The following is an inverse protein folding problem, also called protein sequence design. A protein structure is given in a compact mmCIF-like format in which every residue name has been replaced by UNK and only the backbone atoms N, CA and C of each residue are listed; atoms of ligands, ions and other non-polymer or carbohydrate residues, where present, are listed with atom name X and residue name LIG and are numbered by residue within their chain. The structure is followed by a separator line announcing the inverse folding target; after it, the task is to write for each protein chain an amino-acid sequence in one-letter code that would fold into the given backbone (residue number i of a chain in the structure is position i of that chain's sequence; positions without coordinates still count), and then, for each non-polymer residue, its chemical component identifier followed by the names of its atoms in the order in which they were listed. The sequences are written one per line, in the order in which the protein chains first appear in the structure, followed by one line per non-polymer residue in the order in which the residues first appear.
data_IF_374057788874
#
_entry.id   IF_374057788874
#
_cell.length_a   1.000
_cell.length_b   1.000
_cell.length_c   1.000
_cell.angle_alpha   90.00
_cell.angle_beta   90.00
_cell.angle_gamma   90.00
#
_symmetry.space_group_name_H-M   'P 1'
#
loop_
_entity.id
_entity.type
_entity.pdbx_description
1 polymer ?
#
# COMPACT_ATOMS: atom_id res chain seq x y z
N UNK A 1 27.79 -26.67 58.82
CA UNK A 1 26.34 -26.88 58.18
C UNK A 1 27.63 -26.89 56.59
N UNK A 2 27.60 -27.82 55.99
CA UNK A 2 28.30 -27.60 54.65
C UNK A 2 28.81 -26.90 53.81
N UNK A 3 30.25 -27.00 53.52
CA UNK A 3 31.24 -27.45 51.70
C UNK A 3 31.32 -26.30 51.21
N UNK A 4 32.48 -26.13 50.80
CA UNK A 4 33.79 -26.05 50.30
C UNK A 4 33.81 -25.31 48.81
N UNK A 5 34.48 -24.47 48.03
CA UNK A 5 35.22 -24.55 46.97
C UNK A 5 35.26 -23.19 46.44
N UNK A 6 36.41 -22.36 46.44
CA UNK A 6 37.61 -22.76 45.75
C UNK A 6 37.99 -22.27 44.72
N UNK A 7 38.63 -21.30 44.75
CA UNK A 7 40.00 -21.11 44.07
C UNK A 7 39.23 -20.45 42.33
N UNK A 8 39.84 -19.26 41.63
CA UNK A 8 41.49 -19.12 41.15
C UNK A 8 41.63 -17.59 40.92
N UNK A 9 41.91 -16.43 41.62
CA UNK A 9 43.74 -15.99 41.21
C UNK A 9 43.40 -16.15 39.48
N UNK A 10 43.78 -14.96 38.65
CA UNK A 10 45.08 -14.25 38.22
C UNK A 10 45.00 -12.63 38.16
N UNK A 11 46.29 -11.81 38.48
CA UNK A 11 46.85 -10.61 38.45
C UNK A 11 46.14 -9.49 37.26
N UNK A 12 46.39 -8.26 37.80
CA UNK A 12 46.10 -7.32 37.43
C UNK A 12 48.02 -6.79 36.78
N UNK A 13 47.84 -5.88 35.99
CA UNK A 13 48.98 -5.07 35.42
C UNK A 13 49.05 -5.68 34.01
N UNK A 14 48.50 -4.20 33.11
CA UNK A 14 49.67 -4.10 31.90
C UNK A 14 48.60 -2.48 31.34
N UNK A 15 49.03 -1.42 31.94
CA UNK A 15 49.63 -0.22 30.58
C UNK A 15 48.21 0.56 30.72
N UNK A 16 47.92 1.93 31.52
CA UNK A 16 48.64 2.90 31.07
C UNK A 16 48.68 3.53 29.96
N UNK A 17 47.67 3.87 28.96
CA UNK A 17 48.19 5.98 28.71
C UNK A 17 46.83 5.68 27.65
N UNK A 18 46.25 7.29 27.67
CA UNK A 18 45.88 8.11 27.01
C UNK A 18 44.43 8.07 27.02
N UNK A 19 44.36 9.15 28.16
CA UNK A 19 42.27 9.83 27.27
C UNK A 19 42.68 10.54 26.52
N UNK A 20 42.80 9.81 25.47
CA UNK A 20 42.40 10.56 23.75
C UNK A 20 40.99 10.39 23.35
N UNK A 21 40.07 10.90 23.39
CA UNK A 21 38.50 11.33 22.83
C UNK A 21 39.12 10.25 21.34
N UNK A 22 38.72 9.03 21.39
CA UNK A 22 37.94 8.95 20.46
C UNK A 22 36.11 9.28 19.95
N UNK A 23 36.49 10.63 19.31
CA UNK A 23 35.83 11.14 18.31
C UNK A 23 35.92 9.86 17.22
N UNK A 24 35.31 8.57 17.43
CA UNK A 24 35.01 7.41 16.50
C UNK A 24 34.06 7.86 16.57
N UNK A 25 33.82 8.49 15.47
CA UNK A 25 32.81 8.68 14.13
C UNK A 25 32.73 7.39 13.56
N UNK A 26 32.02 6.46 14.50
CA UNK A 26 30.91 5.47 13.17
C UNK A 26 30.03 5.77 12.88
N UNK A 27 30.83 6.44 11.73
CA UNK A 27 29.89 6.92 10.68
C UNK A 27 29.15 5.47 10.52
N UNK A 28 28.06 4.73 11.36
CA UNK A 28 27.22 3.65 10.54
C UNK A 28 26.58 4.47 9.23
N UNK A 29 27.60 3.79 8.27
CA UNK A 29 27.17 3.49 7.11
C UNK A 29 25.81 2.74 7.06
N UNK A 30 24.93 3.66 6.86
CA UNK A 30 24.02 3.02 6.73
C UNK A 30 23.69 2.02 5.53
N UNK A 31 23.59 0.57 5.51
CA UNK A 31 24.02 -0.11 4.37
C UNK A 31 22.56 0.08 3.60
N UNK A 32 23.33 0.31 2.13
CA UNK A 32 22.77 0.97 1.11
C UNK A 32 21.91 -0.74 0.44
N UNK A 33 20.75 -0.94 1.31
CA UNK A 33 19.51 -1.83 1.07
C UNK A 33 19.11 -1.74 0.34
N UNK A 34 18.88 -0.90 -1.22
CA UNK A 34 18.43 -0.46 -2.02
C UNK A 34 18.10 -1.83 -3.16
N UNK A 35 16.90 -2.44 -3.17
CA UNK A 35 16.92 -3.55 -4.12
C UNK A 35 15.49 -2.76 -5.53
N UNK A 36 16.33 -2.39 -6.47
CA UNK A 36 15.99 -1.89 -7.24
C UNK A 36 15.54 -2.68 -8.40
N UNK A 37 14.21 -2.63 -9.02
CA UNK A 37 13.96 -3.74 -10.27
C UNK A 37 13.42 -4.99 -9.42
N UNK A 38 12.91 -5.34 -8.13
CA UNK A 38 12.29 -6.59 -7.89
C UNK A 38 10.93 -6.52 -8.27
N UNK A 39 10.33 -5.45 -8.61
CA UNK A 39 9.00 -6.08 -9.13
C UNK A 39 9.42 -5.35 -10.79
N UNK A 40 8.88 -5.88 -12.28
CA UNK A 40 9.79 -5.98 -13.29
C UNK A 40 8.08 -6.31 -14.16
N UNK A 41 8.61 -5.84 -15.38
CA UNK A 41 7.18 -5.08 -16.60
C UNK A 41 6.13 -4.61 -16.02
N UNK A 42 5.61 -3.20 -15.44
CA UNK A 42 5.25 -2.29 -15.13
C UNK A 42 5.21 -1.82 -16.37
N UNK A 43 4.19 -1.09 -17.22
CA UNK A 43 4.16 -0.81 -18.24
C UNK A 43 3.43 0.71 -17.87
N UNK A 44 4.34 1.96 -17.33
CA UNK A 44 4.09 3.37 -17.32
C UNK A 44 3.87 3.33 -16.18
N UNK A 45 4.42 2.67 -15.31
CA UNK A 45 3.71 2.66 -13.92
C UNK A 45 3.77 4.30 -13.23
N UNK A 46 2.80 4.75 -12.49
CA UNK A 46 2.63 6.22 -12.80
C UNK A 46 2.51 6.54 -11.02
N UNK A 47 1.42 5.40 -10.11
CA UNK A 47 1.13 5.47 -9.16
C UNK A 47 1.32 3.35 -8.39
N UNK A 48 1.89 3.92 -7.13
CA UNK A 48 2.35 2.43 -6.24
C UNK A 48 1.28 2.91 -4.84
N UNK A 49 1.05 1.80 -4.62
CA UNK A 49 0.09 1.82 -2.86
C UNK A 49 0.36 0.43 -2.19
N UNK A 50 1.29 0.35 -0.96
CA UNK A 50 0.66 -0.72 -0.72
C UNK A 50 0.22 -0.74 0.59
N UNK A 51 -0.92 -2.44 1.21
CA UNK A 51 -1.30 -2.41 2.13
C UNK A 51 -0.23 -3.83 3.24
N UNK A 52 -0.71 -4.40 3.95
CA UNK A 52 0.29 -4.88 4.96
C UNK A 52 1.00 -6.48 4.31
N UNK A 53 0.85 -7.04 3.11
CA UNK A 53 0.93 -8.13 2.21
C UNK A 53 1.30 -7.76 0.98
N UNK A 54 0.65 -7.07 0.14
CA UNK A 54 0.64 -6.90 -1.31
C UNK A 54 1.04 -5.48 -1.80
N UNK A 55 1.84 -4.61 -2.92
CA UNK A 55 2.02 -3.59 -3.06
C UNK A 55 0.88 -4.05 -4.96
N UNK A 56 0.35 -2.91 -4.91
CA UNK A 56 -0.54 -2.36 -6.02
C UNK A 56 -0.39 -1.35 -7.09
N UNK A 57 -0.27 -1.07 -8.12
CA UNK A 57 0.59 -0.55 -9.26
C UNK A 57 -0.32 0.02 -10.06
N UNK A 58 -0.95 1.05 -10.83
CA UNK A 58 -1.44 1.62 -12.14
C UNK A 58 -0.51 0.99 -13.32
N UNK A 59 -0.75 0.38 -14.26
CA UNK A 59 -0.34 0.13 -15.33
C UNK A 59 -1.29 0.92 -16.59
N UNK A 60 -0.82 2.24 -16.66
CA UNK A 60 -1.53 3.49 -17.82
C UNK A 60 -1.29 3.25 -18.77
N UNK A 61 -0.25 2.30 -19.47
CA UNK A 61 -0.40 1.85 -21.25
C UNK A 61 -1.58 1.03 -21.36
N UNK A 62 -2.02 0.04 -20.37
CA UNK A 62 -2.37 -1.51 -20.56
C UNK A 62 -3.65 -1.30 -20.10
N UNK A 63 -4.02 0.02 -19.19
CA UNK A 63 -5.56 0.01 -18.22
C UNK A 63 -5.87 -1.10 -17.45
N UNK A 64 -4.38 -1.18 -16.57
CA UNK A 64 -5.00 -2.52 -15.78
C UNK A 64 -3.76 -1.89 -14.24
N UNK A 65 -4.51 -2.96 -13.13
CA UNK A 65 -3.76 -2.31 -12.25
C UNK A 65 -3.09 -3.63 -11.33
N UNK A 66 -1.87 -3.44 -11.84
CA UNK A 66 -1.26 -4.56 -10.78
C UNK A 66 -1.30 -5.15 -9.33
N UNK A 67 -0.59 -6.21 -9.34
CA UNK A 67 -0.12 -6.65 -7.96
C UNK A 67 1.08 -7.37 -7.59
N UNK A 68 1.44 -7.41 -6.85
CA UNK A 68 2.30 -8.25 -6.42
C UNK A 68 2.54 -8.49 -4.58
N UNK A 69 3.01 -9.50 -4.30
CA UNK A 69 3.67 -9.66 -2.65
C UNK A 69 4.64 -8.71 -2.81
N UNK A 70 4.07 -8.40 -1.50
CA UNK A 70 5.29 -7.03 -0.41
C UNK A 70 6.96 -7.84 -0.54
N UNK A 71 7.27 -9.11 -0.48
CA UNK A 71 8.46 -9.59 -1.21
C UNK A 71 9.21 -9.84 -2.72
N UNK A 72 7.86 -9.08 -3.27
CA UNK A 72 7.75 -9.31 -4.78
C UNK A 72 7.78 -10.16 -5.79
N UNK A 73 7.01 -11.15 -5.32
CA UNK A 73 6.61 -12.53 -5.92
C UNK A 73 5.02 -12.23 -5.93
N UNK A 74 4.80 -13.70 -6.13
CA UNK A 74 3.51 -13.71 -7.54
C UNK A 74 2.71 -12.41 -8.30
N UNK A 75 3.85 -11.71 -8.80
CA UNK A 75 3.71 -10.99 -9.40
C UNK A 75 2.24 -11.08 -10.53
N UNK A 76 1.01 -10.30 -10.99
CA UNK A 76 -0.05 -9.99 -11.33
C UNK A 76 -0.20 -8.88 -12.34
N UNK A 77 0.18 -8.36 -13.69
CA UNK A 77 0.40 -7.38 -13.92
C UNK A 77 -1.18 -6.77 -14.51
N UNK A 78 -2.17 -7.78 -14.28
CA UNK A 78 -3.70 -7.77 -14.71
C UNK A 78 -4.89 -8.12 -13.92
N UNK A 79 -4.50 -7.37 -12.50
CA UNK A 79 -4.94 -7.93 -11.17
C UNK A 79 -6.17 -7.22 -11.58
N UNK A 80 -6.25 -5.87 -11.61
CA UNK A 80 -7.67 -5.55 -12.40
C UNK A 80 -7.67 -4.98 -13.92
N UNK A 81 -8.49 -5.11 -14.11
CA UNK A 81 -8.47 -5.15 -15.84
C UNK A 81 -9.98 -4.32 -16.39
N UNK A 82 -9.53 -3.80 -17.32
CA UNK A 82 -10.77 -2.47 -17.61
C UNK A 82 -10.61 -1.26 -17.34
N UNK A 83 -9.50 -0.50 -16.51
CA UNK A 83 -9.38 0.89 -16.42
C UNK A 83 -8.74 1.41 -17.52
N UNK A 84 -9.37 2.92 -17.36
CA UNK A 84 -9.08 3.69 -18.38
C UNK A 84 -7.57 5.22 -18.34
N UNK A 85 -6.85 4.28 -18.53
CA UNK A 85 -5.43 5.31 -18.29
C UNK A 85 -5.60 6.13 -16.55
N UNK A 86 -5.01 4.23 -15.92
CA UNK A 86 -5.29 4.64 -14.17
C UNK A 86 -3.72 5.34 -14.17
N UNK A 87 -3.54 5.75 -13.37
CA UNK A 87 -2.42 6.88 -13.20
C UNK A 87 -2.51 6.70 -11.34
N UNK A 88 -3.30 6.47 -10.71
CA UNK A 88 -3.33 6.49 -9.15
C UNK A 88 -3.90 5.19 -8.88
N UNK A 89 -3.31 4.86 -7.51
CA UNK A 89 -4.00 3.63 -6.52
C UNK A 89 -3.96 4.13 -5.32
N UNK A 90 -4.90 4.15 -4.75
CA UNK A 90 -4.96 3.84 -3.44
C UNK A 90 -5.79 2.61 -3.27
N UNK A 91 -5.60 1.91 -1.48
CA UNK A 91 -6.22 1.17 -1.12
C UNK A 91 -6.38 1.14 0.97
N UNK A 92 -7.50 0.24 1.17
CA UNK A 92 -7.90 -0.32 2.54
C UNK A 92 -8.51 -0.74 2.80
N UNK A 93 -8.93 -1.31 3.83
CA UNK A 93 -9.16 -2.94 4.25
C UNK A 93 -9.90 -4.06 3.18
N UNK A 94 -10.79 -3.21 2.22
CA UNK A 94 -11.53 -3.80 2.16
C UNK A 94 -11.86 -3.78 0.39
N UNK A 95 -10.91 -2.14 -0.14
CA UNK A 95 -11.26 -2.42 -1.74
C UNK A 95 -10.00 -1.55 -2.09
N UNK A 96 -10.02 -1.53 -3.38
CA UNK A 96 -8.89 -0.65 -3.73
C UNK A 96 -9.26 0.32 -4.79
N UNK A 97 -9.11 1.26 -5.26
CA UNK A 97 -9.23 2.45 -5.42
C UNK A 97 -8.65 2.90 -6.57
N UNK A 98 -8.92 3.73 -7.82
CA UNK A 98 -7.45 4.32 -8.92
C UNK A 98 -8.70 5.47 -9.75
N UNK A 99 -7.48 5.90 -10.16
CA UNK A 99 -8.75 7.38 -10.82
C UNK A 99 -7.90 7.11 -12.22
N UNK A 100 -9.08 6.90 -13.22
CA UNK A 100 -8.91 7.42 -14.68
C UNK A 100 -8.53 8.28 -15.12
N UNK A 101 -7.44 8.66 -16.15
CA UNK A 101 -7.25 9.71 -16.29
C UNK A 101 -8.41 10.02 -17.70
N UNK A 102 -8.25 9.01 -18.20
CA UNK A 102 -8.94 8.98 -19.44
C UNK A 102 -10.30 9.31 -19.63
N UNK A 103 -10.94 8.89 -18.54
CA UNK A 103 -12.39 9.43 -18.72
C UNK A 103 -13.06 10.31 -17.18
N UNK A 104 -11.95 10.76 -16.92
CA UNK A 104 -12.22 11.70 -15.71
C UNK A 104 -12.65 10.80 -14.14
N UNK A 105 -12.65 9.34 -13.93
CA UNK A 105 -13.45 8.65 -13.40
C UNK A 105 -12.26 8.08 -12.44
N UNK A 106 -13.17 7.64 -11.03
CA UNK A 106 -12.65 6.68 -10.00
C UNK A 106 -13.15 5.38 -10.10
N UNK A 107 -12.28 4.28 -10.78
CA UNK A 107 -12.52 3.08 -10.30
C UNK A 107 -12.04 2.47 -8.61
N UNK A 108 -13.16 1.10 -7.98
CA UNK A 108 -13.55 0.36 -7.21
C UNK A 108 -13.32 -1.05 -7.47
N UNK A 109 -12.64 -1.67 -6.71
CA UNK A 109 -12.96 -3.18 -6.77
C UNK A 109 -12.46 -3.58 -5.12
N UNK A 110 -12.95 -4.96 -5.15
CA UNK A 110 -12.62 -5.10 -3.47
C UNK A 110 -11.08 -5.98 -3.57
N UNK A 111 -10.69 -5.53 -2.19
CA UNK A 111 -9.03 -6.41 -2.04
C UNK A 111 -8.86 -7.71 -2.61
N UNK A 112 -9.56 -8.40 -3.33
CA UNK A 112 -9.51 -9.52 -3.53
C UNK A 112 -9.84 -9.76 -5.68
N UNK A 113 -9.42 -8.45 -6.05
CA UNK A 113 -9.70 -7.41 -7.50
C UNK A 113 -11.31 -8.52 -7.58
N UNK A 114 -12.43 -8.69 -7.36
CA UNK A 114 -14.24 -9.08 -7.16
C UNK A 114 -14.78 -7.38 -7.25
N UNK A 115 -15.56 -7.08 -8.11
CA UNK A 115 -16.65 -6.44 -8.05
C UNK A 115 -15.82 -5.02 -8.76
N UNK A 116 -15.41 -5.24 -9.81
CA UNK A 116 -14.64 -3.83 -9.88
C UNK A 116 -15.65 -3.23 -11.13
N UNK A 117 -15.85 -2.04 -10.49
CA UNK A 117 -17.03 -1.05 -11.36
C UNK A 117 -16.43 0.37 -11.12
N UNK A 118 -16.08 0.75 -12.62
CA UNK A 118 -16.06 2.20 -12.07
C UNK A 118 -17.26 3.18 -11.75
N UNK A 119 -17.18 4.36 -10.41
CA UNK A 119 -18.28 4.68 -10.01
C UNK A 119 -18.09 6.17 -10.38
N UNK A 120 -18.59 6.86 -11.26
CA UNK A 120 -18.51 8.09 -11.83
C UNK A 120 -18.91 9.07 -10.08
N UNK A 121 -17.94 9.87 -9.79
CA UNK A 121 -18.06 10.48 -9.03
C UNK A 121 -18.87 11.96 -9.62
N UNK A 122 -20.65 11.73 -9.40
CA UNK A 122 -21.31 12.67 -10.06
C UNK A 122 -20.90 13.71 -9.13
N UNK A 123 -20.76 14.83 -9.30
CA UNK A 123 -21.28 16.09 -8.49
C UNK A 123 -22.81 16.77 -8.28
N UNK A 124 -23.87 15.27 -8.06
CA UNK A 124 -25.37 15.73 -8.63
C UNK A 124 -25.51 16.04 -7.31
N UNK A 125 -25.63 17.36 -7.64
CA UNK A 125 -26.24 18.46 -6.13
C UNK A 125 -27.68 18.49 -6.12
N UNK A 126 -28.34 17.24 -6.75
CA UNK A 126 -29.96 17.52 -6.69
C UNK A 126 -30.07 16.27 -5.63
N UNK A 127 -30.35 16.44 -4.46
CA UNK A 127 -31.29 15.69 -4.04
C UNK A 127 -31.80 14.58 -4.96
N UNK A 128 -32.17 13.71 -4.77
CA UNK A 128 -32.99 12.69 -5.75
C UNK A 128 -34.34 12.85 -4.82
N UNK A 129 -35.36 13.86 -5.13
CA UNK A 129 -36.52 13.64 -4.48
C UNK A 129 -37.28 12.75 -4.92
N UNK A 130 -37.38 11.70 -3.96
CA UNK A 130 -38.58 10.82 -4.50
C UNK A 130 -39.72 10.98 -5.44
N UNK A 131 -39.96 10.71 -6.53
CA UNK A 131 -41.05 11.20 -6.78
C UNK A 131 -42.49 10.41 -5.88
N UNK A 132 -43.02 11.56 -4.97
CA UNK A 132 -44.19 10.76 -4.47
C UNK A 132 -45.22 9.36 -5.01
N UNK A 133 -45.03 8.47 -4.62
CA UNK A 133 -45.62 7.45 -5.22
C UNK A 133 -47.17 7.75 -5.38
N UNK A 134 -47.25 7.82 -6.85
CA UNK A 134 -48.35 8.10 -7.19
C UNK A 134 -49.97 6.96 -6.32
N UNK A 135 -50.20 7.30 -5.68
CA UNK A 135 -51.14 6.96 -4.58
C UNK A 135 -52.51 7.68 -4.62
N UNK A 136 -53.12 8.75 -5.33
CA UNK A 136 -53.78 9.24 -5.26
C UNK A 136 -54.64 8.61 -6.44
N UNK A 137 -55.27 7.70 -6.36
CA UNK A 137 -56.30 7.15 -7.63
C UNK A 137 -57.63 7.00 -7.00
N UNK A 138 -58.09 8.40 -6.80
CA UNK A 138 -59.74 8.65 -6.41
C UNK A 138 -59.75 9.76 -6.11
N UNK A 139 -60.18 10.70 -7.20
CA UNK A 139 -61.64 12.15 -6.89
C UNK A 139 -62.53 11.57 -5.87
N UNK A 140 -62.96 12.34 -5.19
CA UNK A 140 -64.28 11.82 -4.58
C UNK A 140 -64.26 10.86 -3.56
N UNK A 141 -63.33 11.17 -1.92
CA UNK A 141 -63.93 10.75 -1.11
C UNK A 141 -63.41 11.71 0.05
N UNK A 142 -64.08 13.17 0.63
CA UNK A 142 -63.93 13.58 1.86
C UNK A 142 -64.61 13.33 2.83
#
# INVERSE_FOLDING_TARGET
MRRIGARKRLLVCASILAGVLVVGLAQATVPNNITQAFITGGNSTVGVTSDLTHVYWANNGDGTIGRANIDGTNVNQAFITGASGPITVAVDANFIYWVNQNNGTIGRAGINGTGGGSYRVRNDRRPRIPRPSATCERPHQC
#
